data_IF_629157416604
#
_entry.id   IF_629157416604
#
_cell.length_a   1.000
_cell.length_b   1.000
_cell.length_c   1.000
_cell.angle_alpha   90.00
_cell.angle_beta   90.00
_cell.angle_gamma   90.00
#
_symmetry.space_group_name_H-M   'P 1'
#
loop_
_entity.id
_entity.type
_entity.pdbx_description
1 polymer ?
#
# COMPACT_ATOMS: atom_id res chain seq x y z
N UNK A 1 8.89 -16.49 1.45
CA UNK A 1 9.54 -16.27 0.24
C UNK A 1 9.75 -15.57 -0.97
N UNK A 2 8.67 -15.37 -1.64
CA UNK A 2 8.53 -14.60 -2.74
C UNK A 2 8.47 -12.93 -2.54
N UNK A 3 7.92 -12.59 -1.76
CA UNK A 3 8.53 -11.05 -1.37
C UNK A 3 10.26 -10.70 -1.40
N UNK A 4 10.97 -11.47 -0.53
CA UNK A 4 12.57 -11.35 -0.51
C UNK A 4 13.33 -11.60 -1.46
N UNK A 5 12.55 -12.85 -2.10
CA UNK A 5 13.34 -13.31 -3.46
C UNK A 5 12.95 -12.16 -4.63
N UNK A 6 12.17 -11.32 -4.74
CA UNK A 6 12.06 -10.19 -5.65
C UNK A 6 12.70 -9.14 -5.22
N UNK A 7 12.44 -8.55 -3.79
CA UNK A 7 13.50 -7.68 -3.61
C UNK A 7 15.17 -7.61 -3.05
N UNK A 8 15.77 -8.59 -2.56
CA UNK A 8 17.02 -8.60 -2.26
C UNK A 8 17.99 -8.94 -3.67
N UNK A 9 17.77 -9.64 -4.50
CA UNK A 9 18.51 -9.44 -5.54
C UNK A 9 18.78 -8.00 -6.03
N UNK A 10 17.82 -7.02 -6.07
CA UNK A 10 17.97 -5.68 -6.38
C UNK A 10 19.42 -4.85 -5.54
N UNK A 11 19.14 -5.49 -4.03
CA UNK A 11 20.41 -4.87 -3.73
C UNK A 11 22.00 -5.23 -4.01
N UNK A 12 21.84 -6.27 -4.83
CA UNK A 12 23.21 -6.82 -5.18
C UNK A 12 24.09 -6.08 -6.33
N UNK A 13 22.62 -5.48 -7.16
CA UNK A 13 22.78 -4.50 -8.50
C UNK A 13 22.87 -3.04 -8.22
N UNK A 14 22.99 -2.34 -7.09
CA UNK A 14 22.70 -1.24 -7.39
C UNK A 14 23.63 -0.21 -8.09
N UNK A 15 24.64 -0.43 -8.54
CA UNK A 15 25.17 0.38 -9.75
C UNK A 15 24.56 0.08 -10.95
N UNK A 16 23.22 -0.31 -11.34
CA UNK A 16 23.13 0.12 -12.37
C UNK A 16 21.29 0.92 -11.92
N UNK A 17 20.55 1.64 -12.74
CA UNK A 17 19.57 2.38 -12.70
C UNK A 17 18.81 1.97 -12.18
N UNK A 18 17.85 1.74 -10.77
CA UNK A 18 16.23 1.16 -10.64
C UNK A 18 15.70 2.11 -10.54
N UNK A 19 13.97 1.94 -11.07
CA UNK A 19 13.16 2.60 -10.77
C UNK A 19 12.22 1.86 -10.06
N UNK A 20 11.15 3.10 -9.59
CA UNK A 20 9.88 2.19 -8.68
C UNK A 20 8.96 1.50 -9.15
N UNK A 21 8.62 1.19 -10.65
CA UNK A 21 8.04 0.20 -11.85
C UNK A 21 8.36 -1.08 -10.99
N UNK A 22 9.62 -1.27 -10.89
CA UNK A 22 10.52 -3.07 -10.78
C UNK A 22 9.55 -3.57 -9.50
N UNK A 23 9.00 -2.80 -8.85
CA UNK A 23 7.97 -3.46 -7.34
C UNK A 23 7.27 -4.24 -8.01
N UNK A 24 6.75 -4.14 -9.23
CA UNK A 24 5.24 -4.54 -9.38
C UNK A 24 5.85 -6.27 -9.72
N UNK A 25 6.96 -6.65 -9.83
CA UNK A 25 7.33 -8.09 -9.73
C UNK A 25 6.95 -9.39 -8.15
N UNK A 26 6.72 -8.33 -7.35
CA UNK A 26 6.88 -8.72 -6.36
C UNK A 26 5.63 -8.27 -5.26
N UNK A 27 4.95 -7.38 -6.19
CA UNK A 27 3.93 -6.33 -5.40
C UNK A 27 2.93 -7.57 -4.74
N UNK A 28 2.47 -8.52 -5.81
CA UNK A 28 1.37 -9.63 -5.00
C UNK A 28 1.33 -10.44 -3.67
N UNK A 29 3.03 -10.69 -3.79
CA UNK A 29 3.67 -11.23 -2.35
C UNK A 29 3.08 -10.29 -1.19
N UNK A 30 3.56 -9.07 -1.25
CA UNK A 30 3.48 -7.95 -0.38
C UNK A 30 1.82 -8.03 0.02
N UNK A 31 0.79 -7.97 -1.43
CA UNK A 31 -0.60 -7.78 -0.85
C UNK A 31 -1.44 -8.88 -0.10
N UNK A 32 -0.22 -10.22 -0.27
CA UNK A 32 -0.33 -11.22 0.46
C UNK A 32 -0.41 -11.40 1.42
N UNK A 33 0.94 -10.69 2.13
CA UNK A 33 1.80 -10.71 3.40
C UNK A 33 0.46 -9.65 4.58
N UNK A 34 -0.01 -8.08 3.76
CA UNK A 34 -0.67 -7.15 4.23
C UNK A 34 -2.17 -8.08 3.94
N UNK A 35 -2.56 -8.65 3.37
CA UNK A 35 -3.91 -9.66 3.97
C UNK A 35 -3.39 -10.33 4.87
N UNK A 36 -2.78 -11.03 5.19
CA UNK A 36 -2.43 -12.32 6.15
C UNK A 36 -2.19 -11.68 7.35
N UNK A 37 -1.54 -10.34 7.69
CA UNK A 37 -1.35 -9.18 9.07
C UNK A 37 -2.83 -9.09 9.24
N UNK A 38 -3.37 -8.48 8.26
CA UNK A 38 -5.03 -8.07 8.46
C UNK A 38 -5.47 -9.08 9.55
N UNK A 39 -5.51 -10.33 8.80
CA UNK A 39 -6.50 -11.40 9.54
C UNK A 39 -6.46 -11.63 11.08
N UNK A 40 -4.56 -11.67 11.09
CA UNK A 40 -4.58 -11.67 12.38
C UNK A 40 -4.10 -10.29 13.37
N UNK A 41 -4.58 -9.30 12.85
CA UNK A 41 -5.37 -8.34 13.73
C UNK A 41 -6.72 -8.31 14.03
N UNK A 42 -7.35 -9.43 12.93
CA UNK A 42 -8.79 -9.21 12.66
C UNK A 42 -8.98 -10.56 14.34
N UNK A 43 -8.43 -11.47 14.10
CA UNK A 43 -8.19 -12.31 15.20
C UNK A 43 -8.46 -14.03 14.99
N UNK A 44 -8.64 -15.11 15.76
CA UNK A 44 -8.88 -16.04 15.21
C UNK A 44 -10.76 -16.16 15.61
N UNK A 45 -10.70 -17.30 14.85
CA UNK A 45 -12.53 -17.51 14.83
C UNK A 45 -13.03 -17.86 16.35
N UNK A 46 -12.39 -18.40 17.10
CA UNK A 46 -12.85 -18.52 18.66
C UNK A 46 -12.10 -17.32 19.27
N UNK A 47 -11.87 -16.51 18.83
CA UNK A 47 -11.38 -14.95 20.01
C UNK A 47 -12.73 -14.82 20.54
N UNK A 48 -12.55 -13.96 21.29
CA UNK A 48 -13.75 -13.40 22.12
C UNK A 48 -14.64 -12.45 21.47
N UNK A 49 -15.65 -11.89 21.15
CA UNK A 49 -17.16 -11.47 20.39
C UNK A 49 -16.39 -10.02 20.39
N UNK A 50 -16.14 -9.23 21.29
CA UNK A 50 -15.92 -7.83 21.72
C UNK A 50 -14.13 -7.54 20.66
N UNK A 51 -13.32 -8.59 20.94
CA UNK A 51 -11.80 -8.54 20.28
C UNK A 51 -11.91 -8.83 18.92
N UNK A 52 -12.77 -9.88 18.41
CA UNK A 52 -13.10 -10.11 16.80
C UNK A 52 -13.68 -8.50 16.32
N UNK A 53 -14.39 -7.95 16.99
CA UNK A 53 -15.22 -6.73 16.56
C UNK A 53 -14.04 -5.44 16.26
N UNK A 54 -13.60 -5.43 17.28
CA UNK A 54 -12.51 -4.06 17.03
C UNK A 54 -11.48 -4.39 16.23
N UNK A 55 -11.09 -5.86 16.19
CA UNK A 55 -10.16 -5.68 14.96
C UNK A 55 -10.92 -5.86 13.37
N UNK A 56 -12.12 -6.18 13.57
CA UNK A 56 -12.88 -5.98 12.04
C UNK A 56 -13.07 -4.59 11.68
N UNK A 57 -13.47 -3.91 12.44
CA UNK A 57 -13.82 -2.49 12.86
C UNK A 57 -12.02 -1.52 12.31
N UNK A 58 -11.29 -1.85 13.09
CA UNK A 58 -9.86 -1.35 12.43
C UNK A 58 -9.25 -1.75 11.03
N UNK A 59 -9.78 -2.96 10.84
CA UNK A 59 -9.21 -3.45 9.35
C UNK A 59 -9.82 -2.88 8.42
N UNK A 60 -11.67 -2.63 8.51
CA UNK A 60 -12.48 -1.76 7.96
C UNK A 60 -12.01 -0.36 7.71
N UNK A 61 -11.59 0.55 8.75
CA UNK A 61 -11.76 1.86 8.76
C UNK A 61 -10.38 1.95 7.91
N UNK A 62 -9.44 1.05 8.44
CA UNK A 62 -7.57 1.40 7.50
C UNK A 62 -8.23 0.92 5.84
N UNK A 63 -8.80 -0.13 5.67
CA UNK A 63 -9.54 -0.39 4.12
C UNK A 63 -10.02 0.94 3.35
N UNK A 64 -10.82 0.87 4.59
CA UNK A 64 -12.16 2.36 3.88
C UNK A 64 -11.23 3.52 3.73
N UNK A 65 -10.01 4.00 4.49
CA UNK A 65 -8.97 5.29 4.48
C UNK A 65 -8.59 4.78 3.18
N UNK A 66 -7.84 4.11 2.95
CA UNK A 66 -7.00 3.47 1.64
C UNK A 66 -7.49 3.63 0.56
N UNK A 67 -9.17 3.52 0.18
CA UNK A 67 -10.19 3.76 -0.66
C UNK A 67 -10.34 5.87 -1.02
N UNK A 68 -10.33 6.19 0.47
CA UNK A 68 -10.67 7.17 0.10
C UNK A 68 -9.19 8.37 0.04
N UNK A 69 -7.89 7.55 0.32
CA UNK A 69 -6.71 7.91 0.18
C UNK A 69 -6.23 8.33 -1.71
N UNK A 70 -7.10 6.48 -2.28
CA UNK A 70 -6.58 6.23 -3.44
C UNK A 70 -7.99 7.42 -4.33
N UNK A 71 -9.74 7.38 -4.29
CA UNK A 71 -10.19 8.06 -4.75
C UNK A 71 -9.69 9.77 -4.77
N UNK A 72 -8.78 10.35 -3.99
CA UNK A 72 -8.08 11.04 -3.78
C UNK A 72 -6.64 11.48 -4.65
N UNK A 73 -5.78 10.25 -5.10
CA UNK A 73 -4.93 10.30 -6.05
C UNK A 73 -5.10 10.15 -6.97
N UNK A 74 -6.61 10.02 -7.24
CA UNK A 74 -7.16 8.97 -8.89
C UNK A 74 -6.89 9.96 -10.44
N UNK A 75 -6.98 11.07 -10.03
CA UNK A 75 -6.86 11.79 -11.17
C UNK A 75 -4.98 12.11 -11.37
N UNK A 76 -4.49 12.02 -10.35
CA UNK A 76 -2.92 11.78 -11.07
C UNK A 76 -2.72 10.39 -11.73
N UNK A 77 -3.22 9.41 -10.81
CA UNK A 77 -2.93 8.11 -11.51
C UNK A 77 -3.24 7.60 -13.02
N UNK A 78 -4.56 8.84 -13.42
CA UNK A 78 -5.22 8.58 -14.67
C UNK A 78 -4.82 9.38 -15.43
N UNK A 79 -3.96 10.66 -14.89
CA UNK A 79 -3.09 11.48 -16.05
C UNK A 79 -4.41 12.42 -16.24
N UNK A 80 -5.44 12.78 -15.25
CA UNK A 80 -6.34 13.92 -15.72
C UNK A 80 -5.19 15.52 -15.49
N UNK A 81 -5.85 16.07 -16.56
CA UNK A 81 -5.55 17.72 -16.56
C UNK A 81 -5.65 18.07 -15.09
N UNK A 82 -4.71 18.65 -14.56
CA UNK A 82 -5.07 19.25 -12.96
C UNK A 82 -4.14 20.84 -12.92
N UNK A 83 -5.04 21.44 -12.42
CA UNK A 83 -4.13 23.00 -12.50
C UNK A 83 -3.11 22.69 -11.32
N UNK A 84 -2.39 23.77 -11.26
CA UNK A 84 -1.11 23.95 -10.78
C UNK A 84 -1.05 23.91 -9.06
N UNK A 85 -2.18 24.59 -8.30
CA UNK A 85 -2.44 24.12 -6.84
C UNK A 85 -2.93 22.91 -6.96
N UNK A 86 -3.82 22.25 -7.85
CA UNK A 86 -4.39 20.98 -7.56
C UNK A 86 -3.41 19.91 -7.70
N UNK A 87 -2.40 20.05 -8.16
CA UNK A 87 -1.07 19.42 -8.36
C UNK A 87 -0.27 19.54 -6.85
N UNK A 88 -0.19 20.77 -6.87
CA UNK A 88 0.94 21.17 -5.20
C UNK A 88 0.35 20.23 -3.80
N UNK A 89 -1.41 20.29 -3.89
CA UNK A 89 -1.63 19.71 -2.38
C UNK A 89 -1.87 17.92 -2.59
N UNK A 90 -1.60 17.50 -3.63
CA UNK A 90 -1.35 15.99 -3.69
C UNK A 90 -0.29 15.51 -3.23
N UNK A 91 1.09 16.73 -3.67
CA UNK A 91 2.30 15.88 -3.40
C UNK A 91 2.73 16.02 -1.87
N UNK A 92 2.39 15.07 -1.24
CA UNK A 92 2.45 15.26 0.19
C UNK A 92 4.39 14.76 0.76
N UNK A 93 4.79 14.76 -0.21
CA UNK A 93 6.60 14.15 -0.09
C UNK A 93 7.10 15.54 -0.35
N UNK A 94 7.82 16.17 0.00
CA UNK A 94 8.80 17.55 -0.64
C UNK A 94 9.17 16.35 -2.32
N UNK A 95 9.62 14.98 -2.33
CA UNK A 95 10.58 14.56 -3.23
C UNK A 95 9.32 13.89 -4.61
N UNK A 96 8.23 14.52 -4.62
CA UNK A 96 7.19 14.10 -5.31
C UNK A 96 6.81 15.05 -6.71
N UNK A 97 7.44 16.10 -6.42
CA UNK A 97 7.46 16.54 -7.42
C UNK A 97 9.31 17.33 -8.54
#
# INVERSE_FOLDING_TARGET
>A
AGLAAGYLPWLLFSERTIFTFYTVAFAPWLMLCLAYVMALVIGPAGADRERRLAGGLFVGSLLLLIVLVSAFFWPVWTGQVLDVDQWRYRMWLPSWT
#
